data_IF_379267652237
#
_entry.id   IF_379267652237
#
_cell.length_a   1.000
_cell.length_b   1.000
_cell.length_c   1.000
_cell.angle_alpha   90.00
_cell.angle_beta   90.00
_cell.angle_gamma   90.00
#
_symmetry.space_group_name_H-M   'P 1'
#
loop_
_entity.id
_entity.type
_entity.pdbx_description
1 polymer ?
#
# COMPACT_ATOMS: atom_id res chain seq x y z
N UNK A 1 8.08 -23.11 21.47
CA UNK A 1 7.53 -22.19 21.51
C UNK A 1 5.95 -22.38 20.72
N UNK A 2 4.85 -22.80 21.38
CA UNK A 2 3.48 -22.96 21.01
C UNK A 2 3.21 -22.02 20.20
N UNK A 3 2.38 -22.27 18.80
CA UNK A 3 2.13 -21.60 18.22
C UNK A 3 0.96 -21.07 18.58
N UNK A 4 0.21 -19.78 19.05
CA UNK A 4 -0.61 -19.19 19.41
C UNK A 4 -1.60 -19.16 18.02
N UNK A 5 -2.12 -20.32 17.56
CA UNK A 5 -2.86 -20.47 16.79
C UNK A 5 -4.30 -19.58 16.73
N UNK A 6 -4.88 -19.05 17.78
CA UNK A 6 -6.17 -18.14 18.00
C UNK A 6 -5.76 -17.08 17.81
N UNK A 7 -4.30 -16.77 18.10
CA UNK A 7 -3.74 -15.48 17.42
C UNK A 7 -3.93 -15.18 16.06
N UNK A 8 -3.36 -16.03 15.25
CA UNK A 8 -3.61 -15.74 14.18
C UNK A 8 -4.58 -16.06 13.47
N UNK A 9 -5.88 -16.55 14.00
CA UNK A 9 -7.64 -16.82 13.56
C UNK A 9 -7.87 -15.16 13.78
N UNK A 10 -7.57 -15.01 15.02
CA UNK A 10 -7.95 -13.46 15.21
C UNK A 10 -7.88 -12.47 14.70
N UNK A 11 -6.38 -12.29 14.21
CA UNK A 11 -5.53 -11.51 13.56
C UNK A 11 -6.24 -11.79 12.00
N UNK A 12 -6.25 -12.55 11.80
CA UNK A 12 -6.93 -13.03 10.31
C UNK A 12 -8.25 -12.35 9.93
N UNK A 13 -9.27 -12.81 10.92
CA UNK A 13 -10.51 -12.09 11.08
C UNK A 13 -11.07 -10.64 10.86
N UNK A 14 -10.05 -10.07 11.75
CA UNK A 14 -10.14 -8.68 12.15
C UNK A 14 -9.22 -7.70 10.89
N UNK A 15 -8.39 -8.00 10.31
CA UNK A 15 -7.79 -7.68 9.01
C UNK A 15 -8.63 -7.91 7.55
N UNK A 16 -9.14 -9.21 7.74
CA UNK A 16 -9.44 -9.59 6.12
C UNK A 16 -10.64 -8.27 5.87
N UNK A 17 -11.71 -8.08 7.12
CA UNK A 17 -12.55 -7.05 6.45
C UNK A 17 -12.18 -5.36 6.15
N UNK A 18 -10.74 -5.40 7.06
CA UNK A 18 -10.08 -4.17 6.81
C UNK A 18 -9.47 -4.06 5.21
N UNK A 19 -8.81 -5.20 4.55
CA UNK A 19 -8.12 -5.01 3.10
C UNK A 19 -9.43 -5.05 2.28
N UNK A 20 -10.42 -5.80 2.52
CA UNK A 20 -10.94 -5.53 1.55
C UNK A 20 -11.81 -4.32 1.29
N UNK A 21 -12.06 -3.19 2.57
CA UNK A 21 -12.70 -2.08 2.08
C UNK A 21 -11.31 -0.62 1.58
N UNK A 22 -9.98 -1.11 1.91
CA UNK A 22 -9.11 -0.29 1.99
C UNK A 22 -8.13 -0.72 0.58
N UNK A 23 -8.48 -1.46 -0.22
CA UNK A 23 -8.01 -1.88 -1.13
C UNK A 23 -9.05 -1.63 -2.45
N UNK A 24 -10.19 -1.73 -1.89
CA UNK A 24 -11.11 -1.49 -3.23
C UNK A 24 -11.06 -0.45 -4.15
N UNK A 25 -10.77 -0.88 -5.33
CA UNK A 25 -10.92 0.38 -6.79
C UNK A 25 -12.58 0.46 -7.33
N UNK A 26 -13.05 1.22 -7.52
CA UNK A 26 -14.39 1.12 -7.59
C UNK A 26 -14.81 1.45 -9.17
N UNK A 27 -15.98 1.18 -9.74
CA UNK A 27 -15.53 1.64 -11.43
C UNK A 27 -15.38 3.53 -11.57
N UNK A 28 -16.33 3.60 -10.53
CA UNK A 28 -16.21 5.17 -10.63
C UNK A 28 -14.64 6.02 -10.25
N UNK A 29 -13.66 5.01 -9.32
CA UNK A 29 -12.48 6.21 -9.92
C UNK A 29 -11.81 5.61 -10.75
N UNK A 30 -12.25 4.47 -12.10
CA UNK A 30 -11.43 4.49 -12.94
C UNK A 30 -11.88 5.72 -13.94
N UNK A 31 -12.84 5.75 -13.84
CA UNK A 31 -13.79 7.09 -14.72
C UNK A 31 -13.03 8.55 -14.31
N UNK A 32 -12.93 8.68 -13.08
CA UNK A 32 -12.91 10.07 -12.51
C UNK A 32 -10.89 9.98 -13.01
N UNK A 33 -10.38 9.27 -13.45
CA UNK A 33 -9.19 9.31 -13.29
C UNK A 33 -8.60 8.87 -14.97
N UNK A 34 -9.96 8.86 -15.78
CA UNK A 34 -9.90 8.58 -17.18
C UNK A 34 -8.97 7.43 -17.59
N UNK A 35 -8.98 6.10 -16.42
CA UNK A 35 -8.24 4.95 -16.62
C UNK A 35 -9.18 3.55 -17.55
N UNK A 36 -8.72 3.21 -18.32
CA UNK A 36 -9.25 1.86 -18.89
C UNK A 36 -9.04 0.60 -18.22
N UNK A 37 -9.88 -0.39 -18.26
CA UNK A 37 -9.54 -1.23 -17.52
C UNK A 37 -9.18 -2.94 -18.38
N UNK A 38 -9.00 -2.19 -19.57
CA UNK A 38 -8.22 -3.05 -20.78
C UNK A 38 -6.91 -2.43 -20.85
N UNK A 39 -6.41 -3.03 -21.61
CA UNK A 39 -4.59 -2.70 -22.26
C UNK A 39 -5.23 -1.66 -23.54
N UNK A 40 -6.25 -1.96 -24.23
CA UNK A 40 -6.56 -0.95 -25.36
C UNK A 40 -7.90 0.02 -25.51
N UNK A 41 -7.67 0.75 -26.06
CA UNK A 41 -8.84 1.73 -26.22
C UNK A 41 -9.80 1.11 -27.34
N UNK A 42 -10.97 1.90 -27.72
CA UNK A 42 -11.78 1.63 -28.47
C UNK A 42 -11.20 1.79 -30.31
N UNK A 43 -9.92 2.13 -30.57
CA UNK A 43 -9.50 2.36 -32.00
C UNK A 43 -8.21 1.65 -31.51
N UNK A 44 -7.69 0.48 -30.27
CA UNK A 44 -7.08 -0.35 -30.45
C UNK A 44 -5.23 0.08 -29.80
N UNK A 45 -5.26 1.70 -29.70
CA UNK A 45 -4.10 2.04 -29.37
C UNK A 45 -4.18 1.53 -27.55
N UNK A 46 -2.55 1.26 -27.17
CA UNK A 46 -2.27 0.82 -25.73
C UNK A 46 -2.52 2.02 -24.93
N UNK A 47 -3.21 1.68 -23.23
CA UNK A 47 -3.94 2.89 -22.69
C UNK A 47 -3.43 2.70 -21.28
N UNK A 48 -3.18 3.82 -20.70
CA UNK A 48 -2.94 3.65 -18.65
C UNK A 48 -3.80 2.64 -18.72
N UNK A 49 -3.92 0.95 -18.42
CA UNK A 49 -4.16 0.25 -17.42
C UNK A 49 -4.05 -0.28 -16.11
N UNK A 50 -4.98 0.40 -15.27
CA UNK A 50 -4.58 -0.43 -13.86
C UNK A 50 -4.79 0.97 -13.25
N UNK A 51 -5.39 0.92 -11.63
CA UNK A 51 -5.81 1.92 -10.77
C UNK A 51 -5.11 1.65 -9.54
N UNK A 52 -4.02 2.33 -8.91
CA UNK A 52 -3.52 1.80 -7.59
C UNK A 52 -4.04 3.24 -6.50
N UNK A 53 -4.20 2.52 -5.29
CA UNK A 53 -4.19 3.41 -4.42
C UNK A 53 -3.13 3.25 -3.11
N UNK A 54 -1.97 2.31 -3.14
CA UNK A 54 -1.11 1.64 -2.67
C UNK A 54 0.31 3.03 -2.58
N UNK A 55 0.48 3.27 -4.42
CA UNK A 55 1.25 3.87 -4.80
C UNK A 55 1.35 5.01 -5.07
N UNK A 56 2.16 6.25 -5.12
CA UNK A 56 1.84 7.21 -6.23
C UNK A 56 3.55 7.14 -6.77
N UNK A 57 3.95 7.62 -7.80
CA UNK A 57 5.17 8.07 -8.32
C UNK A 57 5.30 9.35 -9.05
N UNK A 58 5.84 10.21 -8.75
CA UNK A 58 5.70 11.53 -9.38
C UNK A 58 7.39 11.78 -10.44
N UNK A 59 7.41 11.83 -11.76
CA UNK A 59 8.36 12.21 -12.30
C UNK A 59 8.44 13.64 -12.66
N UNK A 60 7.28 14.10 -13.20
CA UNK A 60 6.87 15.24 -13.08
C UNK A 60 5.87 15.85 -13.38
N UNK A 61 5.81 17.20 -13.57
CA UNK A 61 4.29 17.97 -12.62
C UNK A 61 3.67 18.46 -14.99
N UNK A 62 2.42 18.62 -14.46
CA UNK A 62 1.89 19.23 -15.46
C UNK A 62 1.62 20.72 -15.52
N UNK A 63 2.08 21.19 -16.06
CA UNK A 63 2.16 23.07 -15.75
C UNK A 63 1.84 23.71 -17.39
N UNK A 64 0.53 24.31 -17.23
CA UNK A 64 0.59 25.00 -18.65
C UNK A 64 -0.07 23.80 -19.73
N UNK A 65 -0.61 22.62 -19.46
CA UNK A 65 -0.56 21.37 -20.51
C UNK A 65 1.04 21.02 -21.01
N UNK A 66 2.18 21.17 -20.08
CA UNK A 66 3.29 20.51 -20.34
C UNK A 66 3.76 20.11 -19.59
N UNK A 67 4.44 18.83 -20.16
CA UNK A 67 5.41 18.14 -18.90
C UNK A 67 6.73 18.58 -18.34
N UNK A 68 6.48 18.89 -17.15
CA UNK A 68 7.72 19.57 -16.78
C UNK A 68 8.04 18.45 -15.58
N UNK A 69 9.60 18.17 -16.09
CA UNK A 69 10.67 16.94 -15.20
C UNK A 69 10.50 17.54 -13.92
N UNK A 70 10.69 16.91 -12.71
CA UNK A 70 10.66 17.11 -10.91
C UNK A 70 11.39 16.34 -10.71
N UNK A 71 12.26 16.16 -9.56
CA UNK A 71 13.01 15.43 -8.71
C UNK A 71 11.50 14.14 -8.20
N UNK A 72 12.34 12.99 -8.72
CA UNK A 72 11.78 11.95 -8.49
C UNK A 72 10.53 11.90 -7.14
N UNK A 73 9.71 11.51 -6.76
CA UNK A 73 9.00 11.36 -5.41
C UNK A 73 8.37 9.81 -5.25
N UNK A 74 8.41 9.25 -4.21
CA UNK A 74 7.54 8.15 -3.98
C UNK A 74 6.58 7.91 -2.94
N UNK A 75 5.23 8.13 -2.68
CA UNK A 75 4.96 7.79 -1.66
C UNK A 75 4.07 6.55 -1.90
N UNK A 76 4.08 5.93 -0.17
CA UNK A 76 2.85 4.77 -0.07
C UNK A 76 2.23 5.34 1.18
N UNK A 77 0.62 4.87 0.46
CA UNK A 77 -0.60 5.29 1.01
C UNK A 77 -0.71 6.25 1.11
N UNK A 78 0.16 7.60 0.33
CA UNK A 78 -0.58 9.03 0.83
C UNK A 78 1.02 9.69 1.87
N UNK A 79 1.73 8.91 2.39
CA UNK A 79 2.79 8.92 3.13
C UNK A 79 4.37 9.12 1.85
N UNK A 80 5.05 9.85 2.18
CA UNK A 80 6.45 10.22 1.30
C UNK A 80 7.31 9.29 1.56
N UNK A 81 7.91 8.31 0.93
CA UNK A 81 8.71 7.90 1.68
C UNK A 81 10.21 7.68 2.05
N UNK A 82 10.65 9.37 1.96
CA UNK A 82 11.60 9.85 2.59
C UNK A 82 11.73 9.82 3.90
N UNK A 83 10.28 10.64 4.60
CA UNK A 83 9.72 10.91 5.77
C UNK A 83 9.15 9.10 6.64
N UNK A 84 8.86 8.45 5.81
CA UNK A 84 8.68 7.09 6.62
C UNK A 84 9.80 6.29 6.81
N UNK A 85 10.97 6.65 6.13
CA UNK A 85 12.49 6.14 6.32
C UNK A 85 13.18 6.95 7.03
N UNK A 86 12.62 8.10 8.03
CA UNK A 86 13.17 9.36 9.01
C UNK A 86 12.34 8.53 10.32
N UNK A 87 11.30 8.25 10.19
CA UNK A 87 10.24 7.79 11.02
C UNK A 87 10.26 6.80 11.71
N UNK A 88 11.33 5.77 11.12
CA UNK A 88 11.58 4.64 11.75
C UNK A 88 12.94 4.51 12.03
N UNK A 89 14.21 5.68 11.70
CA UNK A 89 15.66 5.49 11.95
C UNK A 89 15.60 5.11 13.08
N UNK A 90 16.74 4.27 13.56
CA UNK A 90 17.01 3.91 14.87
C UNK A 90 16.01 3.26 15.49
N UNK A 91 15.02 2.80 14.65
CA UNK A 91 14.05 2.09 15.53
C UNK A 91 14.01 0.23 14.85
N UNK A 92 13.46 -0.51 15.73
CA UNK A 92 13.43 -1.76 15.07
C UNK A 92 11.98 -1.86 14.11
N UNK A 93 11.79 -3.06 13.16
CA UNK A 93 10.78 -3.39 12.40
C UNK A 93 9.94 -2.05 12.02
N UNK A 94 11.36 -1.16 10.70
CA UNK A 94 10.64 -0.73 10.27
C UNK A 94 10.17 -1.46 9.11
N UNK A 95 10.23 -2.72 8.78
CA UNK A 95 10.01 -3.30 7.52
C UNK A 95 8.45 -3.57 7.60
N UNK A 96 8.58 -4.34 9.08
CA UNK A 96 6.94 -4.34 9.46
C UNK A 96 6.01 -3.23 9.81
N UNK A 97 6.36 -2.23 9.96
CA UNK A 97 5.53 -0.72 9.81
C UNK A 97 4.95 -0.86 8.43
N UNK A 98 6.32 -0.67 7.55
CA UNK A 98 6.02 -0.13 6.14
C UNK A 98 5.17 -1.06 5.74
N UNK A 99 5.09 -2.67 5.55
CA UNK A 99 4.39 -3.77 5.25
C UNK A 99 2.98 -3.60 5.29
N UNK A 100 2.87 -3.31 6.93
CA UNK A 100 1.29 -2.54 7.54
C UNK A 100 1.34 -1.59 7.06
N UNK A 101 1.34 -0.47 6.43
CA UNK A 101 0.74 0.53 6.16
C UNK A 101 0.48 0.27 4.56
N UNK A 102 1.30 -0.67 4.07
CA UNK A 102 0.96 -0.77 2.21
C UNK A 102 -0.34 -2.06 2.51
N UNK A 103 -0.54 -2.87 3.56
CA UNK A 103 -1.28 -3.59 3.52
C UNK A 103 -3.07 -3.29 3.87
N UNK A 104 -2.85 -2.46 5.15
CA UNK A 104 -3.35 -1.72 5.90
C UNK A 104 -4.28 -0.51 5.67
N UNK A 105 -3.27 0.48 4.85
CA UNK A 105 -3.98 1.43 4.39
C UNK A 105 -3.53 2.74 5.65
N UNK A 106 -3.02 2.61 6.62
CA UNK A 106 -2.75 3.43 7.64
C UNK A 106 -1.08 2.81 8.48
N UNK A 107 -0.72 4.18 8.73
CA UNK A 107 0.35 3.65 9.86
C UNK A 107 -0.06 3.20 11.16
N UNK A 108 0.73 1.70 11.60
CA UNK A 108 0.06 0.96 12.69
C UNK A 108 0.80 1.99 14.56
N UNK A 109 -0.36 1.69 14.86
CA UNK A 109 -0.37 2.64 16.52
C UNK A 109 1.05 1.46 16.86
N UNK A 110 1.56 1.47 18.18
CA UNK A 110 2.87 1.08 18.90
C UNK A 110 2.16 -0.70 19.27
N UNK A 111 1.04 -0.29 19.79
CA UNK A 111 0.03 -1.92 20.00
C UNK A 111 -0.18 -2.97 18.64
N UNK A 112 -0.45 -2.11 17.56
CA UNK A 112 -0.66 -2.51 16.31
C UNK A 112 0.54 -3.32 15.74
N UNK A 113 1.59 -2.71 15.72
CA UNK A 113 2.51 -2.79 15.05
C UNK A 113 3.30 -4.20 15.85
N UNK A 114 3.16 -4.20 17.64
CA UNK A 114 4.06 -5.18 18.21
C UNK A 114 2.75 -6.49 17.38
N UNK A 115 1.72 -6.52 17.89
CA UNK A 115 0.98 -7.46 17.48
C UNK A 115 0.90 -8.42 15.81
N UNK A 116 1.07 -7.30 15.17
CA UNK A 116 1.63 -7.72 13.78
C UNK A 116 2.90 -8.14 13.87
N UNK A 117 3.84 -8.05 14.36
CA UNK A 117 5.50 -8.19 14.14
C UNK A 117 5.15 -9.72 14.88
N UNK A 118 4.11 -10.15 16.17
CA UNK A 118 4.79 -11.21 16.66
C UNK A 118 3.84 -12.61 15.77
N UNK A 119 2.20 -11.84 15.10
CA UNK A 119 1.51 -12.09 13.93
C UNK A 119 2.85 -13.02 12.85
N UNK A 120 3.24 -12.21 12.20
CA UNK A 120 4.42 -12.65 10.88
C UNK A 120 5.53 -13.19 11.80
N UNK A 121 6.32 -13.25 12.86
CA UNK A 121 7.07 -14.51 13.60
C UNK A 121 6.25 -15.51 13.88
N UNK A 122 5.05 -15.86 14.20
CA UNK A 122 4.31 -17.08 14.42
C UNK A 122 4.45 -17.88 13.02
N UNK A 123 4.39 -17.05 11.94
CA UNK A 123 3.73 -17.70 11.08
C UNK A 123 5.60 -17.84 9.79
N UNK A 124 6.04 -17.65 10.34
CA UNK A 124 8.03 -17.55 9.60
C UNK A 124 8.54 -19.26 9.75
N UNK A 125 7.89 -20.51 9.81
CA UNK A 125 8.20 -21.21 10.06
C UNK A 125 8.03 -22.11 8.88
N UNK A 126 9.42 -22.66 8.29
CA UNK A 126 9.60 -23.46 7.23
C UNK A 126 9.01 -24.69 7.31
N UNK A 127 8.62 -25.41 6.69
CA UNK A 127 8.31 -26.54 6.74
C UNK A 127 9.27 -27.47 6.85
#
# INVERSE_FOLDING_TARGET
MMYNEKMLESFSKEYAERCQVTDKITAEMFDANGVLRGLRDKNGNGVVAGLTNISKIEAFRMENGQKIPCDGNLWYRGYNVIDLVKGFEGKRCGFEEVAYLLLFGELPSGEQLHNFCEALATARHLP
#
